data_IF_838237088707
#
_entry.id   IF_838237088707
#
_cell.length_a   1.000
_cell.length_b   1.000
_cell.length_c   1.000
_cell.angle_alpha   90.00
_cell.angle_beta   90.00
_cell.angle_gamma   90.00
#
_symmetry.space_group_name_H-M   'P 1'
#
loop_
_entity.id
_entity.type
_entity.pdbx_description
1 polymer ?
#
# COMPACT_ATOMS: atom_id res chain seq x y z
N UNK A 1 -6.49 8.10 -17.32
CA UNK A 1 -6.04 9.33 -16.45
C UNK A 1 -5.62 8.94 -14.89
N UNK A 2 -4.50 9.32 -14.75
CA UNK A 2 -3.69 8.90 -13.52
C UNK A 2 -4.72 9.41 -11.93
N UNK A 3 -4.57 8.00 -11.61
CA UNK A 3 -5.21 8.19 -10.54
C UNK A 3 -5.30 6.26 -9.77
N UNK A 4 -6.58 5.91 -8.95
CA UNK A 4 -6.40 4.85 -8.25
C UNK A 4 -7.76 4.10 -8.68
N UNK A 5 -7.47 2.93 -8.87
CA UNK A 5 -9.04 2.54 -9.24
C UNK A 5 -9.41 1.25 -8.97
N UNK A 6 -10.75 1.15 -8.46
CA UNK A 6 -11.32 -0.02 -7.79
C UNK A 6 -11.83 -0.71 -8.72
N UNK A 7 -12.06 -2.39 -8.22
CA UNK A 7 -13.28 -3.28 -8.72
C UNK A 7 -13.67 -4.26 -7.94
N UNK A 8 -14.66 -4.81 -7.92
CA UNK A 8 -14.97 -5.88 -7.01
C UNK A 8 -15.39 -7.02 -8.41
N UNK A 9 -15.40 -8.21 -8.32
CA UNK A 9 -16.11 -9.27 -9.24
C UNK A 9 -16.29 -10.44 -7.81
N UNK A 10 -17.13 -11.11 -8.86
CA UNK A 10 -17.14 -12.64 -8.36
C UNK A 10 -17.17 -13.80 -8.76
N UNK A 11 -16.49 -14.50 -8.23
CA UNK A 11 -15.94 -16.24 -8.88
C UNK A 11 -17.36 -16.96 -8.96
N UNK A 12 -17.21 -17.78 -9.40
CA UNK A 12 -17.72 -19.19 -9.79
C UNK A 12 -19.01 -19.54 -8.52
N UNK A 13 -18.71 -19.13 -7.26
CA UNK A 13 -18.87 -19.47 -5.82
C UNK A 13 -20.00 -18.68 -5.52
N UNK A 14 -19.39 -16.92 -5.94
CA UNK A 14 -20.12 -16.34 -5.58
C UNK A 14 -18.94 -15.44 -4.37
N UNK A 15 -18.25 -16.01 -3.95
CA UNK A 15 -17.10 -15.06 -3.66
C UNK A 15 -16.67 -13.62 -3.98
N UNK A 16 -16.24 -12.59 -3.29
CA UNK A 16 -16.07 -11.47 -4.01
C UNK A 16 -14.32 -11.58 -4.16
N UNK A 17 -14.12 -10.75 -5.08
CA UNK A 17 -12.76 -11.00 -5.83
C UNK A 17 -12.45 -9.37 -5.58
N UNK A 18 -11.34 -9.13 -5.15
CA UNK A 18 -11.17 -7.34 -5.52
C UNK A 18 -10.01 -7.01 -6.29
N UNK A 19 -10.13 -5.93 -6.85
CA UNK A 19 -8.28 -5.46 -7.74
C UNK A 19 -8.58 -3.88 -7.65
N UNK A 20 -7.51 -3.25 -7.71
CA UNK A 20 -7.02 -1.88 -7.45
C UNK A 20 -6.02 -2.02 -8.71
N UNK A 21 -5.97 -0.81 -9.75
CA UNK A 21 -4.89 -0.37 -10.49
C UNK A 21 -4.40 0.92 -9.65
N UNK A 22 -3.32 1.23 -9.80
CA UNK A 22 -2.52 2.69 -9.83
C UNK A 22 -2.13 3.21 -10.86
N UNK A 23 -2.82 4.30 -11.36
CA UNK A 23 -2.02 4.41 -12.41
C UNK A 23 -1.48 5.73 -12.62
N UNK A 24 -0.21 5.85 -12.50
CA UNK A 24 0.99 6.93 -12.80
C UNK A 24 0.67 7.81 -13.83
N UNK A 25 1.08 9.18 -13.63
CA UNK A 25 1.09 9.93 -14.93
C UNK A 25 2.25 9.79 -15.70
N UNK A 26 3.56 8.98 -15.22
CA UNK A 26 4.22 8.58 -15.46
C UNK A 26 5.09 7.62 -15.30
N UNK A 27 5.13 6.48 -15.18
CA UNK A 27 5.94 5.09 -14.68
C UNK A 27 5.33 3.98 -14.68
N UNK A 28 5.73 2.90 -14.55
CA UNK A 28 5.01 1.20 -13.94
C UNK A 28 3.47 1.47 -13.46
N UNK A 29 2.70 0.66 -14.01
CA UNK A 29 1.47 0.41 -12.95
C UNK A 29 1.47 -0.37 -12.19
N UNK A 30 0.57 -0.27 -11.40
CA UNK A 30 0.48 -1.64 -9.96
C UNK A 30 -0.78 -1.83 -10.13
N UNK A 31 -1.44 -3.16 -10.75
CA UNK A 31 -2.27 -3.91 -10.36
C UNK A 31 -2.13 -5.17 -9.26
N UNK A 32 -3.37 -4.84 -8.20
CA UNK A 32 -3.65 -5.58 -7.39
C UNK A 32 -4.69 -6.25 -7.89
N UNK A 33 -4.87 -7.95 -6.51
CA UNK A 33 -5.87 -8.40 -7.00
C UNK A 33 -5.90 -9.83 -6.15
N UNK A 34 -6.86 -9.61 -5.45
CA UNK A 34 -7.48 -11.05 -4.65
C UNK A 34 -7.69 -12.28 -5.19
N UNK A 35 -7.26 -13.68 -5.09
CA UNK A 35 -8.08 -14.83 -5.57
C UNK A 35 -8.89 -15.45 -4.39
N UNK A 36 -9.33 -16.72 -5.11
CA UNK A 36 -10.68 -17.54 -4.28
C UNK A 36 -9.50 -17.75 -3.03
N UNK A 37 -8.43 -18.24 -3.09
CA UNK A 37 -7.93 -18.73 -1.84
C UNK A 37 -7.04 -17.61 -0.88
N UNK A 38 -7.88 -15.80 -0.90
CA UNK A 38 -7.46 -15.13 -0.29
C UNK A 38 -6.23 -14.39 -0.37
N UNK A 39 -5.04 -14.94 -0.83
CA UNK A 39 -4.26 -14.23 -1.48
C UNK A 39 -4.16 -13.21 -2.25
N UNK A 40 -3.46 -12.08 -1.80
CA UNK A 40 -3.45 -10.85 -2.05
C UNK A 40 -1.93 -11.22 -3.42
N UNK A 41 -1.90 -10.49 -4.28
CA UNK A 41 -1.17 -10.35 -5.42
C UNK A 41 -0.87 -9.09 -6.26
N UNK A 42 0.54 -8.88 -6.86
CA UNK A 42 0.48 -7.75 -7.18
C UNK A 42 1.27 -7.93 -8.44
N UNK A 43 0.85 -7.11 -9.86
CA UNK A 43 1.92 -7.26 -10.90
C UNK A 43 2.66 -5.60 -10.92
N UNK A 44 3.34 -5.83 -11.16
CA UNK A 44 4.28 -4.25 -11.63
C UNK A 44 4.30 -4.45 -13.04
N UNK A 45 4.19 -3.45 -13.76
CA UNK A 45 4.13 -2.99 -15.44
C UNK A 45 4.31 -4.19 -16.02
N UNK A 46 2.82 -5.09 -16.21
CA UNK A 46 2.58 -6.20 -16.68
C UNK A 46 3.43 -7.23 -16.50
N UNK A 47 4.09 -7.85 -15.23
CA UNK A 47 4.97 -8.68 -15.19
C UNK A 47 4.08 -9.58 -14.55
N UNK A 48 4.37 -11.10 -14.61
CA UNK A 48 3.92 -12.13 -13.40
C UNK A 48 3.57 -11.66 -12.92
N UNK A 49 2.31 -11.98 -11.80
CA UNK A 49 1.89 -11.52 -10.68
C UNK A 49 2.71 -12.30 -9.13
N UNK A 50 3.00 -11.90 -8.24
CA UNK A 50 3.79 -12.20 -7.14
C UNK A 50 2.68 -12.04 -5.73
N UNK A 51 2.84 -12.29 -4.55
CA UNK A 51 2.81 -12.41 -3.50
C UNK A 51 2.58 -10.98 -3.34
N UNK A 52 1.83 -10.34 -2.55
CA UNK A 52 2.02 -8.52 -2.17
C UNK A 52 3.37 -8.28 -0.83
N UNK A 53 2.98 -9.47 -0.59
CA UNK A 53 4.31 -9.61 0.80
C UNK A 53 5.64 -9.18 0.15
N UNK A 54 6.13 -9.81 -0.64
CA UNK A 54 7.10 -9.88 -2.03
C UNK A 54 7.39 -7.86 -2.05
N UNK A 55 6.44 -7.90 -2.59
CA UNK A 55 6.42 -6.16 -2.87
C UNK A 55 6.76 -5.21 -1.43
N UNK A 56 5.94 -5.61 -0.68
CA UNK A 56 5.99 -5.05 0.80
C UNK A 56 7.39 -5.40 1.28
N UNK A 57 7.95 -6.33 1.05
CA UNK A 57 9.79 -6.71 2.06
C UNK A 57 10.24 -6.20 0.94
N UNK A 58 10.64 -5.74 -0.29
CA UNK A 58 11.09 -5.14 -1.49
C UNK A 58 11.10 -3.58 -0.98
N UNK A 59 10.34 -3.23 -0.78
CA UNK A 59 10.20 -1.38 -0.42
C UNK A 59 10.62 -0.88 0.86
N UNK A 60 11.13 -2.19 1.55
CA UNK A 60 11.92 -2.14 2.97
C UNK A 60 11.16 -2.80 4.05
N UNK A 61 9.95 -3.12 4.42
CA UNK A 61 9.46 -3.81 5.50
C UNK A 61 10.14 -5.26 5.34
N UNK A 62 10.93 -5.61 5.66
CA UNK A 62 11.21 -7.07 5.64
C UNK A 62 10.65 -8.50 5.95
N UNK A 63 10.79 -8.15 7.61
CA UNK A 63 10.05 -9.17 8.14
C UNK A 63 8.54 -9.68 8.51
N UNK A 64 8.41 -10.63 8.15
CA UNK A 64 6.80 -10.85 8.95
C UNK A 64 6.20 -10.21 10.12
N UNK A 65 7.09 -10.14 10.75
CA UNK A 65 6.43 -9.41 12.01
C UNK A 65 6.36 -8.08 11.68
N UNK A 66 7.30 -7.07 11.26
CA UNK A 66 7.51 -5.66 10.76
C UNK A 66 5.65 -5.46 10.01
N UNK A 67 5.52 -6.73 8.95
CA UNK A 67 4.25 -6.54 8.25
C UNK A 67 3.12 -6.56 8.80
N UNK A 68 3.03 -7.18 9.48
CA UNK A 68 1.52 -7.81 10.57
C UNK A 68 1.65 -6.61 11.57
N UNK A 69 2.65 -5.68 12.16
CA UNK A 69 2.68 -4.80 13.00
C UNK A 69 2.04 -3.65 11.76
N UNK A 70 2.67 -3.32 10.29
CA UNK A 70 2.03 -1.96 9.91
C UNK A 70 0.75 -2.81 9.48
N UNK A 71 0.12 -3.70 8.82
CA UNK A 71 -0.65 -4.23 8.48
C UNK A 71 -2.03 -4.69 9.02
N UNK A 72 -1.61 -5.18 10.72
CA UNK A 72 -2.08 -5.52 11.29
C UNK A 72 -2.56 -7.18 10.90
N UNK A 73 -3.32 -8.11 11.22
CA UNK A 73 -3.72 -9.66 11.02
C UNK A 73 -4.65 -9.78 9.89
N UNK A 74 -4.64 -8.95 8.94
CA UNK A 74 -5.52 -9.05 7.88
C UNK A 74 -5.44 -10.64 7.48
N UNK A 75 -6.13 -11.22 6.97
CA UNK A 75 -6.42 -12.91 6.50
C UNK A 75 -5.61 -12.79 5.37
N UNK A 76 -5.74 -11.47 4.35
CA UNK A 76 -5.13 -11.41 2.72
C UNK A 76 -3.67 -11.36 3.05
N UNK A 77 -3.15 -10.67 3.97
CA UNK A 77 -1.71 -10.31 4.15
C UNK A 77 -1.07 -11.63 4.51
N UNK A 78 -1.96 -12.51 4.95
CA UNK A 78 -1.89 -13.84 6.45
C UNK A 78 -1.85 -14.73 5.19
N UNK A 79 -2.62 -15.04 4.32
CA UNK A 79 -2.67 -15.99 3.20
C UNK A 79 -1.57 -15.95 2.33
N UNK A 80 -1.08 -14.77 2.22
CA UNK A 80 -0.23 -13.98 1.16
C UNK A 80 1.34 -14.51 1.40
N UNK A 81 1.19 -14.61 2.69
CA UNK A 81 3.10 -15.48 3.45
C UNK A 81 2.90 -16.83 3.02
N UNK A 82 1.68 -17.19 2.56
CA UNK A 82 1.94 -19.43 2.91
C UNK A 82 2.83 -19.08 0.99
N UNK A 83 2.10 -17.87 0.25
CA UNK A 83 2.80 -18.10 -1.38
C UNK A 83 4.19 -17.16 -1.31
N UNK A 84 4.27 -16.87 -0.53
CA UNK A 84 5.87 -15.87 -0.65
C UNK A 84 6.76 -16.80 -0.27
N UNK A 85 8.23 -16.77 -0.88
CA UNK A 85 9.39 -17.59 -0.72
C UNK A 85 10.27 -17.01 -0.01
N UNK A 86 9.88 -15.50 -0.06
CA UNK A 86 11.21 -15.09 0.68
C UNK A 86 10.55 -14.35 1.92
N UNK A 87 11.66 -14.00 3.05
CA UNK A 87 11.56 -14.21 4.51
C UNK A 87 12.24 -12.85 4.90
N UNK A 88 12.63 -12.04 4.00
CA UNK A 88 13.45 -10.57 4.39
C UNK A 88 14.03 -9.54 3.25
N UNK A 89 14.38 -8.51 3.21
CA UNK A 89 14.48 -7.85 2.35
C UNK A 89 15.09 -8.06 1.06
N UNK A 90 16.47 -8.32 1.19
CA UNK A 90 17.04 -8.78 -0.21
C UNK A 90 16.35 -10.04 -0.65
N UNK A 91 15.87 -10.79 0.01
CA UNK A 91 14.78 -12.15 -0.78
C UNK A 91 14.03 -11.56 -1.69
N UNK A 92 13.06 -10.75 -1.15
CA UNK A 92 11.97 -9.89 -1.59
C UNK A 92 12.70 -9.49 -2.62
N UNK A 93 13.44 -8.48 -2.98
CA UNK A 93 14.06 -7.74 -4.00
C UNK A 93 14.24 -8.09 -5.07
N UNK A 94 15.18 -9.48 -4.54
CA UNK A 94 15.55 -10.45 -5.81
C UNK A 94 14.45 -11.24 -6.50
N UNK A 95 13.24 -11.79 -5.41
CA UNK A 95 12.18 -12.16 -5.87
C UNK A 95 11.44 -11.25 -7.09
N UNK A 96 11.06 -9.93 -6.79
CA UNK A 96 10.26 -8.98 -7.06
C UNK A 96 11.25 -8.59 -8.73
N UNK A 97 12.60 -8.33 -8.60
CA UNK A 97 13.70 -8.58 -9.26
C UNK A 97 13.64 -9.80 -10.82
N UNK A 98 13.33 -11.18 -10.38
CA UNK A 98 12.94 -12.00 -11.39
C UNK A 98 12.33 -11.53 -12.18
N UNK A 99 10.90 -11.21 -12.11
CA UNK A 99 9.57 -11.17 -12.40
C UNK A 99 10.22 -9.85 -13.22
N UNK A 100 10.34 -8.57 -13.25
CA UNK A 100 11.17 -7.80 -13.64
C UNK A 100 11.36 -7.82 -14.80
N UNK A 101 12.88 -8.48 -14.70
CA UNK A 101 14.25 -8.72 -15.51
C UNK A 101 14.25 -10.11 -15.67
N UNK A 102 13.23 -10.83 -16.04
CA UNK A 102 13.80 -13.02 -16.34
C UNK A 102 14.77 -12.93 -16.99
N UNK A 103 16.00 -13.65 -16.37
CA UNK A 103 17.06 -14.11 -17.55
C UNK A 103 18.39 -13.38 -16.99
N UNK A 104 17.92 -12.54 -16.07
CA UNK A 104 19.01 -11.13 -16.04
C UNK A 104 20.17 -12.14 -14.37
N UNK A 105 21.17 -12.09 -14.13
CA UNK A 105 22.21 -12.18 -13.44
C UNK A 105 21.11 -11.48 -11.94
N UNK A 106 21.32 -12.53 -10.93
CA UNK A 106 20.35 -11.84 -9.81
C UNK A 106 21.43 -11.36 -8.72
N UNK A 107 21.66 -9.84 -8.14
CA UNK A 107 22.56 -9.05 -7.42
C UNK A 107 21.55 -8.07 -6.98
N UNK A 108 22.05 -8.16 -5.35
CA UNK A 108 21.11 -7.40 -4.49
C UNK A 108 20.95 -5.28 -5.12
N UNK A 109 22.20 -5.31 -5.39
CA UNK A 109 22.86 -3.83 -5.84
C UNK A 109 21.68 -3.47 -6.36
N UNK A 110 21.54 -4.14 -7.64
CA UNK A 110 20.99 -4.47 -9.48
C UNK A 110 19.18 -3.94 -8.87
N UNK A 111 19.01 -4.95 -8.13
CA UNK A 111 17.45 -5.33 -7.83
C UNK A 111 16.97 -3.65 -7.09
N UNK A 112 17.88 -3.61 -6.22
CA UNK A 112 17.58 -2.27 -5.57
C UNK A 112 17.65 -0.97 -6.07
N UNK A 113 18.26 -0.93 -6.86
CA UNK A 113 18.65 0.26 -7.91
C UNK A 113 17.45 -0.04 -9.14
N UNK A 114 16.86 -0.69 -9.59
CA UNK A 114 15.88 -0.93 -10.38
C UNK A 114 14.96 -0.35 -10.02
N UNK A 115 14.57 -1.04 -8.83
CA UNK A 115 13.32 -0.47 -7.35
C UNK A 115 13.26 0.86 -6.94
N UNK A 116 14.49 1.40 -6.66
CA UNK A 116 14.57 2.95 -6.41
C UNK A 116 13.67 3.66 -7.94
N UNK A 117 15.01 3.44 -8.60
CA UNK A 117 14.61 4.14 -10.23
C UNK A 117 13.03 3.81 -10.51
N UNK A 118 12.73 3.12 -10.49
CA UNK A 118 11.29 2.78 -11.01
C UNK A 118 10.20 3.58 -10.31
N UNK A 119 9.58 3.26 -8.86
CA UNK A 119 8.92 4.30 -7.81
C UNK A 119 9.46 5.76 -7.32
N UNK A 120 10.61 5.90 -7.17
CA UNK A 120 11.59 6.58 -6.33
C UNK A 120 12.11 7.89 -7.04
N UNK A 121 11.96 7.88 -8.05
CA UNK A 121 13.06 8.76 -9.26
C UNK A 121 11.83 9.68 -9.68
N UNK A 122 11.98 11.19 -9.14
CA UNK A 122 10.77 12.08 -10.06
C UNK A 122 10.61 11.99 -11.11
N UNK A 123 11.95 11.61 -12.06
CA UNK A 123 12.07 11.68 -13.61
C UNK A 123 10.92 10.68 -14.29
N UNK A 124 11.45 9.08 -13.43
CA UNK A 124 10.85 8.08 -14.19
C UNK A 124 9.48 7.57 -13.13
N UNK A 125 8.86 8.26 -12.11
CA UNK A 125 7.52 7.92 -11.49
C UNK A 125 6.97 9.41 -10.99
N UNK A 126 5.74 9.52 -11.61
CA UNK A 126 4.99 11.03 -11.23
C UNK A 126 3.38 10.17 -11.13
N UNK A 127 3.13 10.72 -10.42
CA UNK A 127 1.35 10.71 -10.33
C UNK A 127 0.98 12.11 -10.69
N UNK A 128 1.24 13.08 -11.35
CA UNK A 128 1.17 14.39 -11.29
C UNK A 128 -0.18 15.03 -10.04
N UNK A 129 -0.43 16.11 -10.65
CA UNK A 129 -1.56 16.97 -9.66
C UNK A 129 -2.81 16.34 -9.71
N UNK A 130 -3.28 15.49 -10.39
CA UNK A 130 -4.65 15.08 -10.85
C UNK A 130 -4.59 13.45 -10.18
N UNK A 131 -3.38 13.04 -10.61
CA UNK A 131 -3.25 11.66 -9.81
C UNK A 131 -3.17 11.91 -8.58
N UNK A 132 -2.51 12.92 -7.79
CA UNK A 132 -2.30 13.14 -6.24
C UNK A 132 -3.43 13.41 -5.87
N UNK A 133 -4.43 14.72 -6.57
CA UNK A 133 -5.65 14.64 -5.94
C UNK A 133 -6.42 13.05 -5.73
N UNK A 134 -6.69 12.55 -6.70
CA UNK A 134 -6.86 11.05 -6.93
C UNK A 134 -7.21 10.67 -5.37
N UNK A 135 -5.91 10.80 -5.33
CA UNK A 135 -5.23 9.66 -4.36
C UNK A 135 -6.01 9.99 -2.80
N UNK A 136 -5.32 11.09 -2.64
CA UNK A 136 -6.42 12.30 -1.64
C UNK A 136 -7.22 11.86 -1.07
N UNK A 137 -8.11 12.05 -2.27
CA UNK A 137 -9.58 12.45 -2.03
C UNK A 137 -9.73 10.25 -1.96
N UNK A 138 -8.89 9.40 -2.06
CA UNK A 138 -9.61 8.10 -1.18
C UNK A 138 -8.93 7.90 -0.49
N UNK A 139 -7.48 7.92 -0.40
CA UNK A 139 -6.97 7.66 1.28
C UNK A 139 -6.32 8.70 1.91
N UNK A 140 -7.58 9.74 2.16
CA UNK A 140 -7.20 10.75 3.67
C UNK A 140 -7.55 10.05 5.04
N UNK A 141 -6.60 10.09 5.99
CA UNK A 141 -7.29 9.23 7.09
C UNK A 141 -8.74 9.89 7.66
N UNK A 142 -9.30 10.98 6.95
CA UNK A 142 -10.66 11.55 8.02
C UNK A 142 -11.58 10.37 7.50
N UNK A 143 -11.55 9.63 6.50
CA UNK A 143 -12.56 8.95 6.13
C UNK A 143 -12.64 7.04 7.13
N UNK A 144 -11.28 7.34 7.60
CA UNK A 144 -10.83 5.89 7.71
C UNK A 144 -11.49 5.77 9.60
N UNK A 145 -11.23 7.24 10.13
CA UNK A 145 -11.24 7.05 11.64
C UNK A 145 -12.53 7.19 12.43
N UNK A 146 -13.51 8.18 11.30
CA UNK A 146 -14.97 7.91 11.59
C UNK A 146 -15.55 6.83 11.95
N UNK A 147 -16.40 6.62 13.42
CA UNK A 147 -16.78 6.31 14.15
C UNK A 147 -15.84 4.97 15.28
N UNK A 148 -14.24 5.52 15.08
CA UNK A 148 -13.32 5.10 15.58
C UNK A 148 -13.14 6.16 17.11
N UNK A 149 -12.29 5.42 18.38
CA UNK A 149 -12.65 5.98 19.43
C UNK A 149 -10.82 6.58 19.40
N UNK A 150 -10.76 8.00 20.17
CA UNK A 150 -8.84 8.16 19.90
C UNK A 150 -8.39 7.21 21.19
N UNK A 151 -7.46 6.42 20.95
CA UNK A 151 -6.07 6.18 21.88
C UNK A 151 -5.51 7.40 22.79
N UNK A 152 -5.57 8.45 22.26
CA UNK A 152 -4.92 9.68 23.18
C UNK A 152 -5.36 10.94 22.74
N UNK A 153 -5.04 12.12 23.32
CA UNK A 153 -5.33 13.29 23.24
C UNK A 153 -4.46 13.65 21.67
N UNK A 154 -5.11 14.31 21.33
CA UNK A 154 -4.88 14.61 19.79
C UNK A 154 -5.10 16.25 20.04
N UNK A 155 -2.92 16.83 19.95
CA UNK A 155 -2.75 18.25 19.84
C UNK A 155 -2.64 18.29 18.78
N UNK A 156 -2.59 20.08 18.07
CA UNK A 156 -2.37 20.70 17.08
C UNK A 156 -0.37 21.21 17.41
N UNK A 157 0.17 20.08 16.35
CA UNK A 157 1.49 20.55 16.84
C UNK A 157 2.11 22.03 16.61
N UNK A 158 1.54 22.83 16.39
CA UNK A 158 1.83 24.09 15.83
C UNK A 158 1.53 25.07 16.31
N UNK A 159 -0.37 24.93 17.24
CA UNK A 159 -0.52 25.84 17.97
C UNK A 159 -0.17 25.23 19.37
N UNK A 160 -0.36 23.64 19.88
CA UNK A 160 -0.08 23.24 21.30
C UNK A 160 -1.85 23.29 21.80
N UNK A 161 -2.74 23.10 21.10
CA UNK A 161 -4.12 23.20 20.90
C UNK A 161 -4.73 21.72 21.33
N UNK A 162 -5.39 21.15 22.32
CA UNK A 162 -5.95 19.99 22.32
C UNK A 162 -7.09 20.30 21.34
N UNK A 163 -7.14 19.46 20.07
CA UNK A 163 -8.02 19.32 19.12
C UNK A 163 -9.30 18.28 19.66
N UNK A 164 -8.80 16.93 20.56
CA UNK A 164 -10.05 16.37 20.85
C UNK A 164 -8.64 15.22 22.19
N UNK A 165 -9.81 15.23 22.98
CA UNK A 165 -9.03 13.91 23.93
C UNK A 165 -9.39 12.51 23.94
N UNK A 166 -8.43 11.84 24.41
CA UNK A 166 -8.15 10.22 24.34
C UNK A 166 -10.19 9.86 24.82
N UNK A 167 -10.49 8.58 24.44
CA UNK A 167 -11.69 7.65 24.20
C UNK A 167 -12.65 9.07 23.35
N UNK A 168 -12.55 9.50 23.03
CA UNK A 168 -13.68 10.73 22.17
C UNK A 168 -14.04 10.12 20.44
N UNK A 169 -15.26 9.60 20.66
CA UNK A 169 -15.67 9.07 19.35
C UNK A 169 -15.68 10.11 18.06
N UNK A 170 -14.92 9.72 17.04
CA UNK A 170 -14.66 10.52 16.15
C UNK A 170 -15.82 10.44 15.39
N UNK A 171 -16.62 11.64 15.09
CA UNK A 171 -17.71 12.70 14.34
C UNK A 171 -16.75 12.34 12.63
N UNK A 172 -17.92 12.54 12.08
CA UNK A 172 -17.46 13.51 10.49
C UNK A 172 -16.59 14.65 10.73
N UNK A 173 -17.45 15.72 11.39
CA UNK A 173 -17.04 17.11 11.61
C UNK A 173 -15.46 17.13 12.30
N UNK A 174 -15.65 16.02 13.36
CA UNK A 174 -14.09 15.92 13.58
C UNK A 174 -12.95 15.31 13.83
N UNK A 175 -13.34 14.67 12.25
CA UNK A 175 -12.25 14.06 11.43
C UNK A 175 -11.88 14.88 10.60
N UNK A 176 -12.83 16.14 9.94
CA UNK A 176 -12.16 16.19 9.03
C UNK A 176 -11.65 18.10 9.54
N UNK A 177 -11.90 18.03 10.74
CA UNK A 177 -11.23 19.21 11.52
C UNK A 177 -9.79 18.92 11.83
N UNK A 178 -9.28 17.10 12.32
CA UNK A 178 -8.29 16.51 12.30
C UNK A 178 -7.79 16.14 11.25
N UNK A 179 -8.58 16.35 10.27
CA UNK A 179 -7.45 15.67 8.80
C UNK A 179 -7.05 17.63 8.12
N UNK A 180 -7.34 18.44 8.68
CA UNK A 180 -7.16 19.91 7.89
C UNK A 180 -5.93 20.66 9.32
N UNK A 181 -5.93 19.69 9.98
CA UNK A 181 -5.04 20.82 11.56
C UNK A 181 -3.43 19.90 11.50
N UNK A 182 -2.66 20.28 12.24
CA UNK A 182 -1.27 19.69 12.28
C UNK A 182 -1.25 18.92 13.14
N UNK A 183 -1.58 17.88 12.86
CA UNK A 183 -1.72 16.19 13.85
C UNK A 183 -0.41 15.90 13.09
N UNK A 184 -0.07 14.90 14.63
CA UNK A 184 1.27 14.05 14.29
C UNK A 184 1.17 12.48 13.56
#
# INVERSE_FOLDING_TARGET
>A
SPGIYYAIAHDKIGKRLFSSTVIPNRGAWLEYETDSNDVFYVRVDRTRKVPITVLIRALGIGTNAEIVELFGEEPKILASFAKDTSTNYQEGLLELYKKIRPGEPLAVESAESLIMAMFFDPRRYDLAKVGRYKFNKKLHFNKRIVGHKLSQDVVDTTTGEILAEADTLVTKELADTLQNSAVP
#
